data_IF_152407836200
#
_entry.id   IF_152407836200
#
_cell.length_a   1.000
_cell.length_b   1.000
_cell.length_c   1.000
_cell.angle_alpha   90.00
_cell.angle_beta   90.00
_cell.angle_gamma   90.00
#
_symmetry.space_group_name_H-M   'P 1'
#
loop_
_entity.id
_entity.type
_entity.pdbx_description
1 polymer ?
#
# COMPACT_ATOMS: atom_id res chain seq x y z
N UNK A 1 37.48 -27.12 11.18
CA UNK A 1 36.58 -25.87 11.30
C UNK A 1 36.72 -25.52 12.88
N UNK A 2 37.62 -24.86 13.10
CA UNK A 2 37.39 -24.47 14.71
C UNK A 2 36.53 -23.29 15.35
N UNK A 3 35.79 -24.22 15.94
CA UNK A 3 34.63 -23.68 16.89
C UNK A 3 35.21 -22.65 18.16
N UNK A 4 34.67 -21.80 18.33
CA UNK A 4 34.75 -21.10 20.25
C UNK A 4 33.71 -20.30 20.30
N UNK A 5 34.24 -19.71 21.84
CA UNK A 5 33.01 -18.81 22.10
C UNK A 5 33.04 -17.84 21.66
N UNK A 6 32.16 -16.66 21.56
CA UNK A 6 32.38 -15.05 21.42
C UNK A 6 33.56 -14.43 22.11
N UNK A 7 33.99 -14.42 23.48
CA UNK A 7 34.78 -13.79 24.36
C UNK A 7 36.38 -14.04 23.14
N UNK A 8 36.29 -15.80 23.23
CA UNK A 8 37.86 -16.12 22.26
C UNK A 8 38.04 -15.32 21.10
N UNK A 9 36.88 -15.57 20.55
CA UNK A 9 36.78 -15.09 18.88
C UNK A 9 37.14 -13.43 19.31
N UNK A 10 36.23 -12.48 19.97
CA UNK A 10 36.64 -10.96 20.36
C UNK A 10 38.52 -10.63 20.41
N UNK A 11 38.90 -11.13 21.80
CA UNK A 11 39.96 -11.29 21.54
C UNK A 11 41.41 -11.72 20.54
N UNK A 12 40.74 -12.84 19.94
CA UNK A 12 41.76 -13.73 19.22
C UNK A 12 41.84 -12.89 17.71
N UNK A 13 40.66 -12.28 17.25
CA UNK A 13 40.38 -11.99 15.86
C UNK A 13 39.80 -11.00 15.38
N UNK A 14 38.41 -10.28 16.59
CA UNK A 14 38.31 -9.18 16.31
C UNK A 14 38.76 -7.97 16.56
N UNK A 15 39.46 -8.05 17.90
CA UNK A 15 40.54 -6.51 18.58
C UNK A 15 41.14 -5.92 17.58
N UNK A 16 42.06 -7.30 16.85
CA UNK A 16 43.21 -7.11 15.86
C UNK A 16 42.83 -7.03 14.36
N UNK A 17 41.95 -6.81 13.91
CA UNK A 17 40.70 -6.36 12.93
C UNK A 17 40.66 -5.21 13.05
N UNK A 18 39.30 -4.79 14.03
CA UNK A 18 39.01 -3.32 14.24
C UNK A 18 39.38 -2.59 15.00
N UNK A 19 40.02 -2.73 15.92
CA UNK A 19 40.73 -1.60 17.12
C UNK A 19 41.04 -0.60 16.31
N UNK A 20 41.80 -0.40 15.16
CA UNK A 20 42.24 1.02 14.77
C UNK A 20 41.04 1.87 14.25
N UNK A 21 40.48 0.84 13.60
CA UNK A 21 38.98 1.71 12.81
C UNK A 21 38.01 1.98 14.39
N UNK A 22 38.14 1.11 15.24
CA UNK A 22 37.04 1.74 16.42
C UNK A 22 37.56 3.20 17.31
N UNK A 23 39.15 2.99 17.60
CA UNK A 23 39.69 3.78 17.83
C UNK A 23 39.58 5.44 17.20
N UNK A 24 38.91 5.36 15.85
CA UNK A 24 38.82 6.85 15.89
C UNK A 24 37.02 7.38 15.99
N UNK A 25 36.85 6.53 16.50
CA UNK A 25 35.40 7.60 17.30
C UNK A 25 36.02 7.61 18.98
N UNK A 26 37.00 7.47 19.31
CA UNK A 26 37.06 7.90 20.83
C UNK A 26 37.54 9.83 20.56
N UNK A 27 36.35 9.99 21.46
CA UNK A 27 36.32 11.54 21.84
C UNK A 27 37.22 12.13 22.64
N UNK A 28 38.14 10.99 23.24
CA UNK A 28 38.92 12.09 24.46
C UNK A 28 40.67 12.45 23.37
N UNK A 29 40.91 11.67 22.44
CA UNK A 29 41.62 12.41 21.29
C UNK A 29 41.35 13.00 20.27
N UNK A 30 41.51 14.69 20.30
CA UNK A 30 40.97 15.72 19.50
C UNK A 30 41.52 15.43 18.13
N UNK A 31 42.86 14.49 17.97
CA UNK A 31 43.68 14.26 16.76
C UNK A 31 43.05 13.78 16.10
N UNK A 32 42.14 12.96 16.46
CA UNK A 32 41.06 11.22 15.76
C UNK A 32 39.56 11.66 15.47
N UNK A 33 39.06 13.07 15.69
CA UNK A 33 37.64 13.36 15.78
C UNK A 33 37.20 13.58 14.31
N UNK A 34 38.58 13.85 13.15
CA UNK A 34 38.61 14.53 11.81
C UNK A 34 38.66 13.42 11.00
N UNK A 35 39.14 12.41 11.93
CA UNK A 35 39.62 11.23 10.71
C UNK A 35 38.21 9.81 10.87
N UNK A 36 37.24 10.38 11.43
CA UNK A 36 36.26 9.52 12.00
C UNK A 36 35.25 9.11 10.80
N UNK A 37 35.06 8.39 10.36
CA UNK A 37 33.97 8.12 9.13
C UNK A 37 32.52 8.30 9.16
N UNK A 38 31.66 8.97 9.29
CA UNK A 38 30.70 9.07 9.20
C UNK A 38 29.56 8.27 9.77
N UNK A 39 28.71 8.28 10.68
CA UNK A 39 27.66 7.51 11.16
C UNK A 39 26.88 6.74 9.75
N UNK A 40 26.91 5.05 9.93
CA UNK A 40 26.23 4.29 9.19
C UNK A 40 24.53 5.06 9.29
N UNK A 41 23.71 4.85 8.53
CA UNK A 41 22.38 5.38 8.51
C UNK A 41 21.29 3.94 8.94
N UNK A 42 21.50 4.69 10.18
CA UNK A 42 20.31 3.61 11.17
C UNK A 42 18.76 3.11 10.66
N UNK A 43 18.16 1.86 9.91
CA UNK A 43 17.28 1.91 9.24
C UNK A 43 16.05 1.59 10.05
N UNK A 44 15.60 2.77 10.33
CA UNK A 44 14.80 3.24 10.35
C UNK A 44 13.48 2.95 9.63
N UNK A 45 12.23 1.69 10.47
CA UNK A 45 11.40 1.50 9.89
C UNK A 45 10.62 2.58 10.35
N UNK A 46 10.00 3.87 9.64
CA UNK A 46 9.05 4.76 9.50
C UNK A 46 7.60 3.88 9.81
N UNK A 47 7.22 3.87 10.54
CA UNK A 47 5.90 3.85 11.31
C UNK A 47 5.10 4.66 10.33
N UNK A 48 4.68 4.03 9.41
CA UNK A 48 3.69 3.97 8.47
C UNK A 48 2.60 3.88 9.02
N UNK A 49 1.86 4.80 9.01
CA UNK A 49 0.45 4.81 9.59
C UNK A 49 -0.04 3.29 8.62
N UNK A 50 -0.97 2.57 9.59
CA UNK A 50 -1.66 0.89 8.89
C UNK A 50 -1.93 1.22 7.67
N UNK A 51 -2.56 2.13 7.45
CA UNK A 51 -3.06 2.47 6.02
C UNK A 51 -2.65 1.69 5.27
N UNK A 52 -3.45 0.88 4.01
CA UNK A 52 -2.87 0.63 2.80
C UNK A 52 -3.14 1.87 1.85
N UNK A 53 -1.23 1.97 1.01
CA UNK A 53 -0.83 2.91 0.60
C UNK A 53 -1.45 2.25 -1.30
N UNK A 54 -2.11 3.31 -1.93
CA UNK A 54 -2.47 3.16 -3.33
C UNK A 54 -1.40 3.10 -3.94
N UNK A 55 -1.26 1.78 -5.26
CA UNK A 55 -0.30 1.67 -5.93
C UNK A 55 -0.86 1.62 -7.28
N UNK A 56 -1.80 1.87 -8.00
CA UNK A 56 -2.41 2.19 -9.18
C UNK A 56 -3.47 3.14 -8.92
N UNK A 57 -3.41 4.31 -10.23
CA UNK A 57 -4.30 5.41 -10.28
C UNK A 57 -5.64 4.44 -11.05
N UNK A 58 -5.34 3.71 -11.96
CA UNK A 58 -6.41 2.87 -12.70
C UNK A 58 -7.78 2.10 -11.73
N UNK A 59 -6.45 1.12 -10.72
CA UNK A 59 -6.79 0.01 -9.98
C UNK A 59 -7.11 0.20 -8.75
N UNK A 60 -8.28 -0.24 -7.64
CA UNK A 60 -7.89 -0.03 -6.55
C UNK A 60 -7.45 -0.75 -5.94
N UNK A 61 -6.04 -0.66 -5.93
CA UNK A 61 -5.01 -1.37 -5.44
C UNK A 61 -4.06 -1.15 -4.77
N UNK A 62 -3.62 -1.63 -3.14
CA UNK A 62 -3.09 -1.21 -2.29
C UNK A 62 -2.21 -1.92 -1.48
N UNK A 63 -1.04 -1.52 -1.33
CA UNK A 63 -0.21 -2.25 -0.39
C UNK A 63 0.06 -2.07 1.08
N UNK A 64 -0.04 -2.93 2.21
CA UNK A 64 0.44 -2.20 3.67
C UNK A 64 1.33 -3.26 3.65
N UNK A 65 2.33 -2.56 4.67
CA UNK A 65 3.64 -3.40 5.39
C UNK A 65 2.89 -4.61 6.19
N UNK A 66 3.13 -6.15 6.26
CA UNK A 66 2.58 -7.27 7.11
C UNK A 66 3.12 -7.03 8.36
N UNK A 67 1.98 -6.23 8.95
CA UNK A 67 2.00 -5.90 10.42
C UNK A 67 1.34 -7.38 10.93
N UNK A 68 1.67 -7.54 11.97
CA UNK A 68 0.75 -8.57 12.85
C UNK A 68 -0.73 -8.24 13.49
N UNK A 69 -1.09 -7.00 13.03
CA UNK A 69 -2.03 -6.42 13.92
C UNK A 69 -3.09 -6.86 13.03
N UNK A 70 -4.25 -6.34 13.09
CA UNK A 70 -5.79 -6.39 12.61
C UNK A 70 -5.41 -5.37 11.13
N UNK A 71 -5.44 -6.48 10.05
CA UNK A 71 -5.18 -5.24 9.04
C UNK A 71 -6.81 -4.64 8.36
N UNK A 72 -6.34 -3.54 7.98
CA UNK A 72 -7.14 -2.22 7.73
C UNK A 72 -7.62 -2.70 5.90
N UNK A 73 -7.28 -3.79 5.85
CA UNK A 73 -7.78 -4.07 4.15
C UNK A 73 -9.31 -4.18 3.97
N UNK A 74 -9.99 -3.67 3.17
CA UNK A 74 -11.88 -3.71 3.47
C UNK A 74 -12.08 -5.43 3.68
N UNK A 75 -12.75 -5.86 4.26
CA UNK A 75 -13.85 -6.81 5.20
C UNK A 75 -14.80 -7.19 4.01
N UNK A 76 -14.91 -6.38 2.98
CA UNK A 76 -16.20 -6.98 2.20
C UNK A 76 -15.94 -6.90 0.77
N UNK A 77 -14.40 -7.66 0.47
CA UNK A 77 -13.99 -9.00 -0.27
C UNK A 77 -13.55 -10.23 0.36
N UNK A 78 -13.68 -11.07 -0.62
CA UNK A 78 -12.95 -12.52 -0.64
C UNK A 78 -11.81 -12.24 -0.05
N UNK A 79 -11.15 -13.01 0.91
CA UNK A 79 -9.79 -13.09 1.19
C UNK A 79 -9.07 -14.03 1.42
N UNK A 80 -8.11 -13.69 0.49
CA UNK A 80 -6.99 -14.74 0.04
C UNK A 80 -5.44 -14.60 1.00
N UNK A 81 -5.33 -15.49 1.58
CA UNK A 81 -4.25 -15.80 2.38
C UNK A 81 -3.27 -17.22 1.80
N UNK A 82 -1.82 -17.02 1.39
CA UNK A 82 -1.20 -18.40 0.44
C UNK A 82 -0.80 -18.98 1.67
N UNK A 83 -0.80 -20.24 2.02
CA UNK A 83 -0.58 -20.86 3.08
C UNK A 83 -1.29 -20.83 4.25
N UNK A 84 -2.51 -20.21 4.64
CA UNK A 84 -3.79 -20.05 5.19
C UNK A 84 -4.95 -20.04 4.72
N UNK A 85 -5.63 -19.50 3.53
CA UNK A 85 -7.01 -19.98 3.42
C UNK A 85 -7.24 -21.73 2.87
N UNK A 86 -8.13 -21.87 3.57
CA UNK A 86 -8.71 -23.60 2.72
C UNK A 86 -9.19 -23.16 1.10
N UNK A 87 -8.49 -24.51 0.43
CA UNK A 87 -8.70 -24.61 -1.24
C UNK A 87 -10.38 -23.95 -1.51
N UNK A 88 -11.42 -24.02 -0.84
CA UNK A 88 -13.08 -23.57 -1.16
C UNK A 88 -12.71 -21.96 -1.30
N UNK A 89 -11.74 -21.32 -0.76
CA UNK A 89 -11.93 -19.97 -0.86
C UNK A 89 -11.42 -19.46 -2.33
N UNK A 90 -10.99 -20.37 -3.50
CA UNK A 90 -10.75 -20.23 -4.54
C UNK A 90 -11.32 -20.48 -4.90
N UNK A 91 -12.28 -21.69 -5.04
CA UNK A 91 -13.39 -21.52 -5.98
C UNK A 91 -14.72 -20.26 -5.99
N UNK A 92 -14.94 -19.45 -5.08
CA UNK A 92 -15.71 -18.81 -4.40
C UNK A 92 -14.93 -17.07 -4.86
N UNK A 93 -13.58 -17.25 -5.16
CA UNK A 93 -13.17 -15.78 -5.74
C UNK A 93 -12.95 -16.29 -7.17
N UNK A 94 -12.85 -17.48 -7.94
CA UNK A 94 -13.04 -17.59 -9.16
C UNK A 94 -14.46 -17.24 -9.63
N UNK A 95 -15.26 -17.86 -9.10
CA UNK A 95 -16.71 -17.62 -9.55
C UNK A 95 -17.03 -16.14 -9.15
N UNK A 96 -16.58 -15.24 -8.62
CA UNK A 96 -16.58 -13.72 -8.56
C UNK A 96 -15.80 -13.12 -9.98
N UNK A 97 -14.88 -13.52 -10.03
CA UNK A 97 -14.05 -13.23 -11.39
C UNK A 97 -14.84 -13.43 -12.54
N UNK A 98 -14.98 -14.54 -12.94
CA UNK A 98 -16.02 -15.00 -13.72
C UNK A 98 -17.31 -14.11 -13.56
N UNK A 99 -18.00 -13.75 -12.78
CA UNK A 99 -19.58 -13.50 -12.90
C UNK A 99 -19.03 -11.76 -12.63
N UNK A 100 -17.95 -11.58 -12.63
CA UNK A 100 -17.78 -9.92 -12.34
C UNK A 100 -18.12 -9.29 -10.99
N UNK A 101 -18.17 -8.00 -10.53
CA UNK A 101 -18.85 -7.30 -10.06
C UNK A 101 -20.13 -6.84 -10.29
N UNK A 102 -21.06 -7.86 -9.73
CA UNK A 102 -22.64 -7.65 -9.78
C UNK A 102 -22.72 -6.61 -9.33
N UNK A 103 -22.89 -5.06 -9.93
CA UNK A 103 -23.66 -3.72 -9.12
C UNK A 103 -24.56 -4.78 -8.60
N UNK A 104 -24.41 -4.67 -7.28
CA UNK A 104 -24.81 -5.13 -5.92
C UNK A 104 -26.50 -4.72 -6.18
N UNK A 105 -27.67 -4.94 -6.72
CA UNK A 105 -28.76 -4.22 -7.37
C UNK A 105 -29.46 -3.78 -6.03
N UNK A 106 -29.43 -2.52 -5.37
CA UNK A 106 -30.13 -1.95 -4.30
C UNK A 106 -31.12 -2.95 -3.90
N UNK A 107 -31.30 -3.56 -2.96
CA UNK A 107 -32.26 -3.84 -2.28
C UNK A 107 -33.56 -2.86 -2.07
N UNK A 108 -34.46 -3.22 -2.77
CA UNK A 108 -35.75 -2.50 -3.10
C UNK A 108 -36.09 -2.74 -1.55
N UNK A 109 -35.90 -1.77 -0.90
CA UNK A 109 -37.13 -1.98 0.36
C UNK A 109 -38.17 -1.40 -0.56
N UNK A 110 -39.40 -2.40 -0.49
CA UNK A 110 -40.79 -1.75 -0.80
C UNK A 110 -41.36 -1.40 0.45
N UNK A 111 -41.21 0.00 0.37
CA UNK A 111 -42.48 0.65 1.37
C UNK A 111 -43.02 1.45 1.35
N UNK A 112 -44.50 1.02 0.42
CA UNK A 112 -44.97 2.26 -0.32
C UNK A 112 -45.52 3.09 1.16
N UNK A 113 -45.26 4.32 0.70
CA UNK A 113 -45.52 5.30 1.75
C UNK A 113 -45.40 6.46 1.45
N UNK A 114 -46.13 7.60 0.35
CA UNK A 114 -46.17 8.96 0.32
C UNK A 114 -45.65 9.96 0.91
N UNK A 115 -44.16 10.45 1.11
CA UNK A 115 -43.54 11.51 1.23
C UNK A 115 -42.75 11.90 0.08
N UNK A 116 -42.69 13.09 -0.09
CA UNK A 116 -41.66 13.92 -1.10
C UNK A 116 -40.37 14.23 -0.18
N UNK A 117 -39.21 13.27 -0.76
CA UNK A 117 -38.15 14.29 0.11
C UNK A 117 -36.60 14.02 -1.04
N UNK A 118 -35.76 14.98 -0.85
CA UNK A 118 -35.32 15.56 -2.12
C UNK A 118 -33.89 14.54 -2.65
N UNK A 119 -33.93 14.10 -3.30
CA UNK A 119 -32.85 12.92 -3.92
C UNK A 119 -31.91 13.44 -4.23
N UNK A 120 -30.58 13.60 -3.82
CA UNK A 120 -29.63 14.37 -4.18
C UNK A 120 -29.16 14.13 -5.72
N UNK A 121 -28.56 14.71 -6.39
CA UNK A 121 -29.00 15.01 -8.11
C UNK A 121 -27.78 13.25 -8.42
N UNK A 122 -28.08 12.64 -9.22
CA UNK A 122 -27.52 11.69 -10.19
C UNK A 122 -26.72 12.65 -10.92
N UNK A 123 -25.64 12.63 -11.30
CA UNK A 123 -24.97 13.09 -12.41
C UNK A 123 -25.24 12.33 -13.28
N UNK A 124 -26.53 12.76 -13.97
CA UNK A 124 -26.91 12.20 -15.13
C UNK A 124 -26.06 12.50 -16.23
N UNK A 125 -24.98 11.88 -16.73
CA UNK A 125 -24.20 12.02 -17.76
C UNK A 125 -24.92 11.62 -18.86
N UNK A 126 -26.05 12.98 -19.29
CA UNK A 126 -26.57 13.00 -20.40
C UNK A 126 -26.10 13.28 -21.46
N UNK A 127 -25.07 11.75 -22.26
CA UNK A 127 -25.09 11.62 -23.33
C UNK A 127 -25.82 12.52 -24.29
N UNK A 128 -26.82 13.18 -24.60
CA UNK A 128 -27.63 14.09 -25.43
C UNK A 128 -27.08 15.31 -25.35
N UNK A 129 -26.64 15.88 -23.71
CA UNK A 129 -25.59 16.98 -23.66
C UNK A 129 -24.40 17.16 -24.61
N UNK A 130 -23.54 16.05 -24.66
CA UNK A 130 -22.32 15.87 -24.87
C UNK A 130 -22.15 15.78 -26.74
N UNK A 131 -23.09 14.62 -27.04
CA UNK A 131 -23.05 15.01 -28.41
C UNK A 131 -24.02 16.26 -29.19
N UNK A 132 -25.07 17.13 -28.60
CA UNK A 132 -25.11 18.46 -28.85
C UNK A 132 -23.85 19.20 -29.01
N UNK A 133 -22.64 19.19 -27.73
CA UNK A 133 -21.76 19.99 -27.52
C UNK A 133 -20.65 19.26 -28.97
N UNK A 134 -21.00 18.02 -28.97
CA UNK A 134 -19.81 17.85 -30.31
C UNK A 134 -20.45 18.10 -31.37
N UNK A 135 -21.62 18.56 -32.14
CA UNK A 135 -22.38 18.78 -33.03
C UNK A 135 -22.48 20.22 -32.97
N UNK A 136 -22.24 20.99 -32.00
CA UNK A 136 -21.91 22.33 -32.30
C UNK A 136 -20.52 23.15 -32.53
N UNK A 137 -19.47 22.21 -31.80
CA UNK A 137 -18.27 22.36 -32.62
C UNK A 137 -17.62 22.08 -34.04
N UNK A 138 -18.46 20.74 -34.62
CA UNK A 138 -18.29 20.77 -35.82
C UNK A 138 -18.80 21.79 -36.60
N UNK A 139 -20.38 22.18 -35.81
CA UNK A 139 -20.62 23.12 -36.90
C UNK A 139 -20.09 24.67 -36.88
N UNK A 140 -19.28 25.16 -36.06
CA UNK A 140 -18.37 26.04 -35.75
C UNK A 140 -17.23 25.82 -36.89
N UNK A 141 -16.42 25.08 -36.88
CA UNK A 141 -15.48 24.67 -37.82
C UNK A 141 -15.34 24.74 -39.14
N UNK A 142 -17.30 24.17 -39.15
CA UNK A 142 -17.85 24.12 -40.85
C UNK A 142 -18.03 25.66 -41.33
N UNK A 143 -18.30 26.90 -40.38
CA UNK A 143 -18.44 28.22 -40.94
C UNK A 143 -17.73 28.80 -40.98
N UNK A 144 -16.19 28.08 -40.81
CA UNK A 144 -15.16 29.19 -40.61
C UNK A 144 -14.71 29.06 -42.23
#
# INVERSE_FOLDING_TARGET
EERGDLIKFYNTIYVGRVKSFALKYDLSNQDHVMDAPPLSPFPHIKQQPGSPRRISQQHSIYISPHKNGSGLTPRSTLLYKFNGSPSKSLKEINNMIRQGEQRTKKRVIAIDSDAESPAKRVCQENDDVLLKRLQDVVSERANH
#
